data_IF_099179348222
#
_entry.id   IF_099179348222
#
_cell.length_a   1.000
_cell.length_b   1.000
_cell.length_c   1.000
_cell.angle_alpha   90.00
_cell.angle_beta   90.00
_cell.angle_gamma   90.00
#
_symmetry.space_group_name_H-M   'P 1'
#
loop_
_entity.id
_entity.type
_entity.pdbx_description
1 polymer ?
#
# COMPACT_ATOMS: atom_id res chain seq x y z
N UNK A 1 -25.45 -1.24 -8.84
CA UNK A 1 -26.16 -0.64 -8.44
C UNK A 1 -25.71 -1.14 -6.97
N UNK A 2 -26.51 -2.51 -6.56
CA UNK A 2 -26.24 -3.10 -4.95
C UNK A 2 -24.85 -2.98 -4.21
N UNK A 3 -23.67 -3.35 -5.07
CA UNK A 3 -22.05 -3.62 -4.60
C UNK A 3 -21.32 -2.17 -4.10
N UNK A 4 -22.23 -1.35 -5.35
CA UNK A 4 -21.70 0.24 -5.29
C UNK A 4 -22.36 0.79 -3.73
N UNK A 5 -23.51 0.52 -3.62
CA UNK A 5 -24.08 0.89 -2.48
C UNK A 5 -23.71 0.37 -1.31
N UNK A 6 -23.42 -0.63 -1.16
CA UNK A 6 -22.56 -1.17 0.10
C UNK A 6 -20.99 -0.57 0.04
N UNK A 7 -20.55 -0.52 -0.78
CA UNK A 7 -19.20 -0.14 -0.87
C UNK A 7 -19.17 1.55 0.05
N UNK A 8 -20.46 2.63 -0.89
CA UNK A 8 -20.19 3.77 -0.28
C UNK A 8 -20.74 3.36 1.25
N UNK A 9 -21.69 2.91 1.26
CA UNK A 9 -22.10 2.58 2.69
C UNK A 9 -20.94 2.05 4.26
N UNK A 10 -20.05 1.34 3.14
CA UNK A 10 -18.67 1.12 4.16
C UNK A 10 -17.95 2.31 4.42
N UNK A 11 -17.85 2.87 3.09
CA UNK A 11 -16.95 4.37 3.11
C UNK A 11 -17.69 5.39 4.08
N UNK A 12 -18.98 5.71 4.31
CA UNK A 12 -19.50 6.62 5.14
C UNK A 12 -18.73 6.07 6.58
N UNK A 13 -19.34 4.86 7.02
CA UNK A 13 -19.22 4.30 8.43
C UNK A 13 -17.49 4.50 8.73
N UNK A 14 -16.56 4.76 7.38
CA UNK A 14 -15.27 4.64 7.95
C UNK A 14 -14.93 6.06 7.98
N UNK A 15 -15.32 6.96 7.56
CA UNK A 15 -15.44 8.47 7.89
C UNK A 15 -15.75 8.97 9.02
N UNK A 16 -16.74 8.43 9.24
CA UNK A 16 -18.12 8.90 10.42
C UNK A 16 -17.08 8.35 11.75
N UNK A 17 -16.39 7.55 12.08
CA UNK A 17 -15.28 6.55 13.03
C UNK A 17 -14.18 7.50 13.04
N UNK A 18 -13.57 7.94 11.50
CA UNK A 18 -12.43 9.04 11.52
C UNK A 18 -12.44 10.02 12.02
N UNK A 19 -13.76 11.16 11.69
CA UNK A 19 -14.45 12.11 12.13
C UNK A 19 -15.03 11.82 13.73
N UNK A 20 -15.21 11.18 14.62
CA UNK A 20 -15.78 10.34 15.61
C UNK A 20 -14.31 10.76 16.40
N UNK A 21 -13.43 9.50 15.77
CA UNK A 21 -11.69 10.15 16.86
C UNK A 21 -11.29 11.45 16.75
N UNK A 22 -11.39 11.69 15.60
CA UNK A 22 -10.58 13.15 15.69
C UNK A 22 -11.38 14.35 16.75
N UNK A 23 -12.40 14.03 16.64
CA UNK A 23 -13.51 14.91 18.01
C UNK A 23 -12.59 14.67 19.17
N UNK A 24 -13.04 13.37 19.82
CA UNK A 24 -12.79 12.77 21.21
C UNK A 24 -11.08 13.06 20.85
N UNK A 25 -10.07 12.91 20.42
CA UNK A 25 -8.69 13.59 20.55
C UNK A 25 -8.98 15.45 20.29
N UNK A 26 -9.78 16.32 20.33
CA UNK A 26 -9.41 17.80 20.08
C UNK A 26 -9.29 18.23 19.37
N UNK A 27 -9.15 17.48 17.59
CA UNK A 27 -8.43 17.78 16.43
C UNK A 27 -9.43 18.60 15.90
N UNK A 28 -10.76 18.73 16.12
CA UNK A 28 -12.09 19.66 15.16
C UNK A 28 -11.46 21.06 14.87
N UNK A 29 -10.63 22.04 15.58
CA UNK A 29 -9.98 23.07 15.48
C UNK A 29 -8.64 22.83 14.11
N UNK A 30 -8.34 21.55 13.52
CA UNK A 30 -6.88 21.58 13.25
C UNK A 30 -7.61 20.74 11.94
N UNK A 31 -8.33 20.03 11.93
CA UNK A 31 -8.92 19.50 10.89
C UNK A 31 -10.58 20.39 10.43
N UNK A 32 -10.50 20.32 8.84
CA UNK A 32 -11.58 20.92 8.28
C UNK A 32 -12.82 20.14 8.85
N UNK A 33 -13.81 20.73 8.84
CA UNK A 33 -15.52 19.82 8.58
C UNK A 33 -15.66 18.55 7.85
N UNK A 34 -15.83 17.49 8.57
CA UNK A 34 -16.71 16.14 7.78
C UNK A 34 -17.07 16.51 6.11
N UNK A 35 -15.93 15.68 5.66
CA UNK A 35 -16.61 16.10 4.19
C UNK A 35 -17.23 14.22 4.05
N UNK A 36 -18.01 14.30 2.80
CA UNK A 36 -18.90 13.09 2.31
C UNK A 36 -19.36 13.32 0.88
N UNK A 37 -18.63 12.41 0.40
CA UNK A 37 -18.71 12.12 -0.97
C UNK A 37 -20.25 11.96 -1.48
N UNK A 38 -20.63 12.27 -2.52
CA UNK A 38 -22.03 11.85 -3.05
C UNK A 38 -21.82 10.08 -3.03
N UNK A 39 -22.98 9.63 -3.39
CA UNK A 39 -23.34 8.63 -3.80
C UNK A 39 -22.48 8.14 -4.75
N UNK A 40 -21.83 6.92 -5.36
CA UNK A 40 -21.03 6.52 -6.62
C UNK A 40 -22.72 6.48 -7.63
N UNK A 41 -22.81 7.22 -8.50
CA UNK A 41 -23.37 7.30 -10.02
C UNK A 41 -23.24 5.69 -10.62
N UNK A 42 -24.23 5.13 -10.57
CA UNK A 42 -24.18 4.11 -11.35
C UNK A 42 -25.43 4.39 -12.60
N UNK A 43 -25.20 3.79 -14.11
CA UNK A 43 -25.84 4.29 -15.17
C UNK A 43 -27.41 3.33 -15.03
N UNK A 44 -28.31 3.71 -14.96
CA UNK A 44 -29.20 2.99 -15.47
C UNK A 44 -28.89 1.03 -16.33
N UNK A 45 -28.49 1.18 -17.78
CA UNK A 45 -27.56 0.52 -17.76
C UNK A 45 -26.58 0.16 -18.48
N UNK A 46 -25.56 -0.11 -17.54
CA UNK A 46 -24.00 -0.07 -17.74
C UNK A 46 -23.86 -1.15 -19.04
N UNK A 47 -22.94 -0.49 -19.56
CA UNK A 47 -22.20 -1.42 -20.38
C UNK A 47 -21.16 -2.45 -19.64
N UNK A 48 -21.59 -3.88 -19.84
CA UNK A 48 -20.87 -4.80 -19.14
C UNK A 48 -20.47 -5.77 -19.78
N UNK A 49 -19.79 -5.17 -21.26
CA UNK A 49 -19.04 -5.71 -22.33
C UNK A 49 -18.35 -4.41 -22.85
N UNK A 50 -17.03 -4.87 -23.61
CA UNK A 50 -16.72 -4.31 -24.24
C UNK A 50 -15.48 -4.62 -25.86
N UNK A 51 -15.82 -4.68 -26.72
CA UNK A 51 -15.07 -5.34 -28.06
C UNK A 51 -13.65 -4.70 -27.96
N UNK A 52 -12.57 -5.24 -27.58
CA UNK A 52 -11.44 -5.04 -27.42
C UNK A 52 -10.82 -4.46 -28.94
N UNK A 53 -11.11 -5.45 -29.78
CA UNK A 53 -10.98 -5.75 -31.22
C UNK A 53 -11.88 -4.76 -32.04
N UNK A 54 -12.88 -3.91 -31.77
CA UNK A 54 -13.38 -2.79 -32.98
C UNK A 54 -12.72 -1.87 -33.13
N UNK A 55 -11.23 -1.62 -32.59
CA UNK A 55 -10.59 -0.61 -32.97
C UNK A 55 -10.70 0.57 -31.98
N UNK A 56 -12.10 0.59 -31.22
CA UNK A 56 -12.10 2.00 -30.66
C UNK A 56 -10.85 2.45 -29.48
N UNK A 57 -10.36 1.14 -29.30
CA UNK A 57 -9.67 1.74 -27.96
C UNK A 57 -8.35 1.67 -28.86
N UNK A 58 -7.75 3.27 -28.84
CA UNK A 58 -6.28 3.40 -29.14
C UNK A 58 -5.37 3.60 -28.46
N UNK A 59 -5.19 3.62 -27.16
CA UNK A 59 -4.59 3.66 -26.23
C UNK A 59 -4.41 2.91 -24.92
N UNK A 60 -3.62 1.88 -24.39
CA UNK A 60 -3.60 1.37 -23.53
C UNK A 60 -2.28 1.52 -22.42
N UNK A 61 -3.10 2.15 -21.49
CA UNK A 61 -1.99 2.25 -19.81
C UNK A 61 -2.16 1.03 -19.12
N UNK A 62 -0.71 0.91 -19.06
CA UNK A 62 -0.40 -0.44 -17.98
C UNK A 62 0.34 0.74 -16.58
N UNK A 63 -1.13 0.76 -15.38
CA UNK A 63 -0.80 1.18 -14.35
C UNK A 63 -1.14 -0.25 -13.50
N UNK A 64 -0.37 -1.32 -13.53
CA UNK A 64 -0.23 -2.57 -12.90
C UNK A 64 1.02 -2.93 -12.08
N UNK A 65 1.59 -1.54 -11.41
CA UNK A 65 2.97 -1.37 -10.69
C UNK A 65 4.50 -1.70 -11.04
N UNK A 66 5.18 -2.08 -10.46
CA UNK A 66 6.50 -2.32 -10.78
C UNK A 66 7.14 -3.55 -10.49
N UNK A 67 7.94 -4.65 -10.02
CA UNK A 67 8.48 -5.45 -9.59
C UNK A 67 10.08 -5.00 -8.94
N UNK A 68 10.59 -5.56 -8.08
CA UNK A 68 12.10 -5.33 -7.66
C UNK A 68 13.30 -6.18 -8.65
N UNK A 69 13.79 -5.79 -9.26
CA UNK A 69 14.75 -6.30 -10.03
C UNK A 69 15.51 -7.00 -9.38
N UNK A 70 16.20 -8.20 -9.12
CA UNK A 70 17.15 -8.41 -7.55
C UNK A 70 18.34 -9.28 -9.12
N UNK A 71 18.42 -9.11 -10.42
CA UNK A 71 19.14 -10.09 -11.00
C UNK A 71 20.45 -9.57 -10.91
N UNK A 72 21.08 -8.33 -10.29
CA UNK A 72 22.19 -8.32 -9.52
C UNK A 72 22.59 -8.96 -8.42
N UNK A 73 21.48 -9.41 -7.62
CA UNK A 73 21.90 -10.08 -6.26
C UNK A 73 22.00 -11.51 -6.31
N UNK A 74 23.84 -11.80 -6.72
CA UNK A 74 23.95 -13.18 -6.35
C UNK A 74 24.46 -13.88 -5.02
N UNK A 75 23.52 -13.54 -4.72
CA UNK A 75 23.05 -14.90 -3.24
C UNK A 75 21.70 -15.42 -3.02
N UNK A 76 21.90 -16.44 -2.51
CA UNK A 76 20.70 -17.51 -2.49
C UNK A 76 19.39 -17.27 -1.54
N UNK A 77 19.35 -15.74 -1.11
CA UNK A 77 17.89 -15.60 -0.56
C UNK A 77 16.73 -15.32 -1.20
N UNK A 78 16.50 -15.44 -2.49
CA UNK A 78 15.45 -15.04 -3.48
C UNK A 78 14.13 -16.53 -3.08
N UNK A 79 13.43 -16.54 -2.79
CA UNK A 79 12.29 -17.67 -2.22
C UNK A 79 11.52 -17.95 -3.90
N UNK A 80 10.72 -18.93 -4.26
CA UNK A 80 10.48 -19.60 -5.12
C UNK A 80 9.17 -18.47 -6.35
N UNK A 81 8.84 -17.11 -5.40
CA UNK A 81 8.26 -16.28 -5.63
C UNK A 81 9.51 -15.16 -6.81
N UNK A 82 10.66 -14.88 -6.34
CA UNK A 82 11.37 -14.12 -6.15
C UNK A 82 11.67 -13.19 -5.39
N UNK A 83 11.29 -13.06 -4.59
CA UNK A 83 11.33 -12.06 -3.35
C UNK A 83 12.66 -12.82 -2.44
N UNK A 84 13.15 -11.75 -1.78
CA UNK A 84 14.11 -11.65 -0.67
C UNK A 84 13.56 -12.23 0.54
N UNK A 85 13.88 -13.38 1.00
CA UNK A 85 13.36 -14.32 2.36
C UNK A 85 14.62 -13.11 3.40
N UNK A 86 13.19 -12.63 4.30
CA UNK A 86 13.26 -11.56 5.27
C UNK A 86 12.78 -11.87 6.71
N UNK A 87 13.50 -11.64 7.54
CA UNK A 87 12.60 -10.93 8.72
C UNK A 87 12.87 -9.31 9.21
N UNK A 88 11.67 -8.46 8.99
CA UNK A 88 11.47 -7.05 9.47
C UNK A 88 12.24 -6.46 8.45
N UNK A 89 13.05 -6.58 7.45
CA UNK A 89 14.20 -5.96 6.92
C UNK A 89 15.01 -6.92 6.92
N UNK A 90 15.41 -7.70 7.68
CA UNK A 90 16.92 -8.72 8.25
C UNK A 90 17.01 -9.71 7.02
N UNK A 91 17.82 -9.79 6.16
CA UNK A 91 17.54 -11.37 5.10
C UNK A 91 18.06 -12.46 5.67
N UNK A 92 17.40 -13.67 5.76
CA UNK A 92 18.33 -14.41 5.76
C UNK A 92 20.03 -15.03 5.15
N UNK A 93 20.09 -13.94 5.05
CA UNK A 93 22.03 -14.41 4.73
C UNK A 93 22.78 -13.01 5.73
N UNK A 94 23.83 -13.45 6.05
CA UNK A 94 24.64 -12.82 7.12
C UNK A 94 25.35 -11.42 6.47
N UNK A 95 24.48 -9.92 7.41
CA UNK A 95 24.87 -8.55 6.64
C UNK A 95 23.90 -8.24 5.75
N UNK A 96 23.04 -9.05 5.22
CA UNK A 96 21.95 -8.19 4.44
C UNK A 96 21.25 -7.80 4.86
N UNK A 97 20.34 -6.55 4.51
CA UNK A 97 19.49 -5.75 4.89
C UNK A 97 18.37 -5.30 3.38
N UNK A 98 17.40 -5.65 3.58
CA UNK A 98 16.49 -4.88 3.26
C UNK A 98 16.09 -3.62 4.25
N UNK A 99 15.12 -2.60 2.67
CA UNK A 99 14.72 -1.08 3.17
C UNK A 99 13.89 -0.81 2.33
N UNK A 100 12.65 0.43 2.19
CA UNK A 100 11.66 0.49 1.73
C UNK A 100 10.60 -0.64 0.70
N UNK A 101 10.67 -1.33 1.19
CA UNK A 101 9.94 -2.60 0.78
C UNK A 101 8.52 -2.90 1.31
N UNK A 102 7.37 -3.30 0.92
CA UNK A 102 6.56 -3.25 1.44
C UNK A 102 6.29 -4.53 2.41
N UNK A 103 5.96 -4.08 3.41
CA UNK A 103 5.31 -4.83 5.02
C UNK A 103 6.75 -5.32 5.09
N UNK A 104 7.78 -4.96 5.33
CA UNK A 104 8.77 -5.20 5.99
C UNK A 104 8.21 -5.36 7.40
N UNK A 105 8.29 -4.21 8.60
CA UNK A 105 7.82 -4.43 10.11
C UNK A 105 6.13 -3.35 10.26
N UNK A 106 6.23 -2.58 8.85
CA UNK A 106 4.85 -1.94 9.28
C UNK A 106 4.28 -1.48 7.83
N UNK A 107 3.45 -1.74 7.87
CA UNK A 107 2.75 -1.28 6.74
C UNK A 107 2.94 0.27 5.77
N UNK A 108 3.54 0.82 6.65
CA UNK A 108 3.77 2.17 5.83
C UNK A 108 5.25 1.75 5.52
N UNK A 109 6.41 0.96 5.50
CA UNK A 109 7.53 0.48 5.32
C UNK A 109 7.87 0.88 3.81
N UNK A 110 7.25 1.07 2.79
CA UNK A 110 7.36 1.20 1.77
C UNK A 110 7.21 2.78 1.36
N UNK A 111 6.46 3.57 2.39
CA UNK A 111 6.27 4.84 2.55
C UNK A 111 7.05 5.74 2.85
N UNK A 112 7.63 7.10 2.35
CA UNK A 112 8.78 7.70 3.02
C UNK A 112 8.41 8.06 4.74
N UNK A 113 7.09 8.19 5.35
CA UNK A 113 7.41 8.02 6.63
C UNK A 113 7.57 6.95 7.14
N UNK A 114 7.76 5.90 6.71
CA UNK A 114 7.98 4.36 7.38
C UNK A 114 9.69 4.46 7.38
N UNK A 115 10.57 5.14 6.63
CA UNK A 115 11.39 4.43 5.84
C UNK A 115 12.46 5.15 7.40
N UNK A 116 12.37 5.95 8.18
CA UNK A 116 12.92 6.14 8.97
C UNK A 116 12.85 5.36 10.68
N UNK A 117 11.33 4.72 10.77
CA UNK A 117 11.35 3.76 11.80
C UNK A 117 11.94 2.43 11.34
N UNK A 118 12.47 1.71 9.98
CA UNK A 118 12.58 0.57 9.56
C UNK A 118 14.21 0.45 9.53
N UNK A 119 14.42 2.22 9.55
CA UNK A 119 16.23 2.70 8.87
C UNK A 119 16.53 2.15 11.13
N UNK A 120 15.92 2.70 12.28
CA UNK A 120 16.15 3.01 13.54
C UNK A 120 16.64 1.04 13.77
N UNK A 121 15.57 0.78 13.56
CA UNK A 121 15.63 -1.29 13.50
C UNK A 121 16.26 -1.80 13.05
N UNK A 122 16.99 -1.24 11.42
CA UNK A 122 18.08 -2.11 11.17
C UNK A 122 19.14 -1.78 11.66
N UNK A 123 19.44 -0.43 11.52
CA UNK A 123 20.76 -0.14 12.31
C UNK A 123 20.79 -0.57 13.75
N UNK A 124 20.24 -0.25 14.51
CA UNK A 124 19.95 -1.12 15.73
C UNK A 124 20.44 -2.78 15.78
N UNK A 125 19.78 -3.58 14.72
CA UNK A 125 19.84 -4.90 14.90
C UNK A 125 21.81 -5.53 13.84
N UNK A 126 21.90 -4.01 13.03
CA UNK A 126 23.39 -4.23 12.27
C UNK A 126 24.58 -3.83 13.72
N UNK A 127 24.08 -2.73 14.53
CA UNK A 127 25.02 -2.41 15.49
C UNK A 127 25.26 -3.74 16.78
N UNK A 128 24.45 -4.66 16.75
CA UNK A 128 24.44 -5.58 17.87
C UNK A 128 25.24 -6.96 17.01
N UNK A 129 25.23 -6.38 15.48
CA UNK A 129 25.67 -8.23 14.97
C UNK A 129 27.28 -7.85 14.46
N UNK A 130 27.78 -6.40 14.94
CA UNK A 130 29.06 -6.13 14.23
C UNK A 130 29.88 -5.94 15.36
N UNK A 131 29.28 -6.16 16.67
CA UNK A 131 30.11 -6.34 17.90
C UNK A 131 31.00 -7.44 18.24
#
# INVERSE_FOLDING_TARGET
RNMCALSDLKMARLLDLIDEWARDNGLDATVGPPDRPPPTRVEDNPSLGLDLASGAIRTIIWATGYRPDYSWLELPVLDRWGHVRHDGGVADHPGLYLMGMQFLRRRKSALIDGAGDDARDLSDHLAAYLR
#
